data_IF_162673706663
#
_entry.id   IF_162673706663
#
_cell.length_a   1.000
_cell.length_b   1.000
_cell.length_c   1.000
_cell.angle_alpha   90.00
_cell.angle_beta   90.00
_cell.angle_gamma   90.00
#
_symmetry.space_group_name_H-M   'P 1'
#
loop_
_entity.id
_entity.type
_entity.pdbx_description
1 polymer ?
#
# COMPACT_ATOMS: atom_id res chain seq x y z
N UNK A 1 47.94 23.41 -48.50
CA UNK A 1 46.75 23.18 -47.97
C UNK A 1 45.61 22.00 -48.09
N UNK A 2 45.14 21.58 -46.87
CA UNK A 2 44.33 20.29 -46.40
C UNK A 2 44.78 19.68 -45.96
N UNK A 3 44.54 19.81 -44.30
CA UNK A 3 44.44 18.72 -42.96
C UNK A 3 43.52 18.15 -43.70
N UNK A 4 43.32 16.27 -43.48
CA UNK A 4 42.53 15.77 -42.38
C UNK A 4 42.68 14.46 -41.80
N UNK A 5 42.70 14.37 -40.57
CA UNK A 5 43.03 12.80 -39.82
C UNK A 5 41.72 11.72 -40.02
N UNK A 6 42.16 10.49 -40.27
CA UNK A 6 42.46 9.44 -39.54
C UNK A 6 40.68 9.18 -39.10
N UNK A 7 40.65 7.63 -39.30
CA UNK A 7 39.76 6.81 -38.50
C UNK A 7 39.95 5.07 -38.82
N UNK A 8 40.68 4.03 -37.92
CA UNK A 8 40.96 2.66 -38.11
C UNK A 8 39.69 1.70 -37.43
N UNK A 9 39.28 0.80 -38.34
CA UNK A 9 37.85 0.19 -38.06
C UNK A 9 38.81 -1.10 -37.15
N UNK A 10 37.93 -1.21 -36.49
CA UNK A 10 37.45 -3.57 -36.15
C UNK A 10 39.01 -4.00 -35.99
N UNK A 11 39.11 -5.11 -35.59
CA UNK A 11 39.70 -6.29 -35.36
C UNK A 11 39.37 -6.85 -33.92
N UNK A 12 38.38 -8.16 -34.39
CA UNK A 12 38.71 -9.48 -33.77
C UNK A 12 39.56 -9.99 -32.94
N UNK A 13 39.56 -10.38 -31.56
CA UNK A 13 40.30 -11.74 -31.18
C UNK A 13 39.87 -12.57 -29.92
N UNK A 14 40.14 -13.82 -30.70
CA UNK A 14 39.66 -14.80 -29.93
C UNK A 14 39.66 -15.13 -28.85
N UNK A 15 38.86 -16.26 -28.31
CA UNK A 15 38.67 -17.31 -27.12
C UNK A 15 39.91 -17.59 -26.64
N UNK A 16 40.05 -18.05 -25.43
CA UNK A 16 41.38 -18.59 -24.61
C UNK A 16 40.78 -19.29 -23.38
N UNK A 17 40.08 -20.31 -23.24
CA UNK A 17 39.98 -21.07 -22.11
C UNK A 17 41.16 -20.73 -20.80
N UNK A 18 41.00 -20.89 -19.76
CA UNK A 18 41.58 -20.90 -18.68
C UNK A 18 40.87 -21.28 -17.40
N UNK A 19 41.09 -22.05 -16.71
CA UNK A 19 40.32 -22.69 -15.68
C UNK A 19 40.75 -21.43 -14.51
N UNK A 20 40.25 -20.49 -14.63
CA UNK A 20 40.39 -19.60 -12.53
C UNK A 20 39.42 -20.43 -11.54
N UNK A 21 40.10 -21.16 -11.18
CA UNK A 21 39.37 -21.65 -9.61
C UNK A 21 39.35 -20.10 -8.93
N UNK A 22 38.55 -19.23 -9.08
CA UNK A 22 38.03 -18.33 -8.34
C UNK A 22 37.85 -18.78 -7.01
N UNK A 23 38.77 -18.43 -5.76
CA UNK A 23 38.26 -18.30 -4.30
C UNK A 23 37.03 -17.34 -4.12
N UNK A 24 36.11 -18.35 -4.19
CA UNK A 24 34.95 -17.54 -3.53
C UNK A 24 34.87 -16.56 -2.24
N UNK A 25 35.60 -15.55 -2.08
CA UNK A 25 35.95 -14.40 -0.69
C UNK A 25 34.35 -14.98 0.33
N UNK A 26 34.46 -14.78 0.99
CA UNK A 26 33.73 -14.82 2.38
C UNK A 26 32.58 -13.18 2.09
N UNK A 27 33.11 -12.62 1.61
CA UNK A 27 32.49 -11.34 1.65
C UNK A 27 31.06 -10.93 0.45
N UNK A 28 30.87 -12.05 -0.74
CA UNK A 28 29.81 -12.22 -1.61
C UNK A 28 28.68 -12.40 -0.45
N UNK A 29 28.70 -13.19 -0.03
CA UNK A 29 27.63 -13.25 0.96
C UNK A 29 26.75 -12.43 2.00
N UNK A 30 27.27 -11.44 2.19
CA UNK A 30 26.81 -10.69 2.90
C UNK A 30 25.50 -9.47 2.73
N UNK A 31 25.78 -9.31 1.44
CA UNK A 31 24.92 -8.87 0.38
C UNK A 31 23.85 -9.98 -0.59
N UNK A 32 23.17 -10.50 0.14
CA UNK A 32 22.20 -11.32 -0.65
C UNK A 32 21.14 -11.01 -1.58
N UNK A 33 21.60 -10.24 -2.75
CA UNK A 33 20.90 -9.87 -3.90
C UNK A 33 19.84 -10.94 -3.94
N UNK A 34 18.52 -11.34 -3.86
CA UNK A 34 17.66 -11.75 -3.76
C UNK A 34 17.05 -11.59 -5.49
N UNK A 35 16.79 -13.10 -5.93
CA UNK A 35 16.76 -12.45 -7.66
C UNK A 35 15.07 -12.21 -7.33
N UNK A 36 14.99 -11.25 -7.96
CA UNK A 36 13.32 -10.28 -8.49
C UNK A 36 12.14 -11.15 -8.03
N UNK A 37 12.30 -12.42 -9.07
CA UNK A 37 11.33 -13.64 -8.97
C UNK A 37 11.11 -13.80 -7.25
N UNK A 38 11.73 -14.05 -6.68
CA UNK A 38 11.90 -14.50 -5.11
C UNK A 38 12.02 -13.38 -4.16
N UNK A 39 11.69 -12.23 -4.21
CA UNK A 39 11.48 -11.01 -3.66
C UNK A 39 10.91 -11.71 -2.39
N UNK A 40 9.92 -12.20 -2.41
CA UNK A 40 8.93 -12.81 -0.75
C UNK A 40 10.08 -13.47 0.22
N UNK A 41 11.29 -13.92 0.01
CA UNK A 41 11.89 -14.72 0.99
C UNK A 41 13.37 -13.81 1.62
N UNK A 42 12.99 -12.52 0.77
CA UNK A 42 14.11 -11.16 1.60
C UNK A 42 13.64 -10.93 3.25
N UNK A 43 12.91 -10.98 3.15
CA UNK A 43 12.34 -10.60 4.98
C UNK A 43 12.53 -11.94 5.59
N UNK A 44 12.54 -13.00 5.05
CA UNK A 44 12.97 -14.28 5.79
C UNK A 44 14.52 -14.53 5.95
N UNK A 45 15.57 -14.01 5.16
CA UNK A 45 16.42 -14.19 5.17
C UNK A 45 17.36 -12.60 5.87
N UNK A 46 16.36 -11.52 6.30
CA UNK A 46 16.85 -10.60 7.15
C UNK A 46 16.35 -11.10 8.13
N UNK A 47 15.53 -11.55 8.55
CA UNK A 47 15.13 -12.23 10.21
C UNK A 47 16.17 -13.48 10.57
N UNK A 48 16.38 -14.12 9.61
CA UNK A 48 17.47 -14.99 9.73
C UNK A 48 19.26 -14.16 10.05
N UNK A 49 19.24 -13.27 9.49
CA UNK A 49 20.85 -12.26 10.11
C UNK A 49 20.64 -11.68 11.54
N UNK A 50 18.95 -10.92 11.78
CA UNK A 50 18.80 -10.75 12.56
C UNK A 50 19.35 -11.54 14.02
N UNK A 51 18.34 -12.66 13.97
CA UNK A 51 18.13 -13.54 15.01
C UNK A 51 19.53 -14.89 15.33
N UNK A 52 20.69 -14.64 14.11
CA UNK A 52 21.97 -15.05 13.84
C UNK A 52 22.87 -15.35 15.56
N UNK A 53 23.15 -13.74 15.93
CA UNK A 53 24.07 -13.81 16.79
C UNK A 53 23.24 -14.30 18.25
N UNK A 54 21.97 -13.93 18.36
CA UNK A 54 21.66 -14.72 19.55
C UNK A 54 20.85 -15.72 19.82
N UNK A 55 20.31 -16.35 18.41
CA UNK A 55 20.17 -17.94 18.45
C UNK A 55 20.43 -18.26 16.64
N UNK A 56 21.62 -19.17 17.01
CA UNK A 56 22.11 -19.81 15.58
C UNK A 56 21.77 -20.59 15.04
N UNK A 57 20.23 -21.69 16.10
CA UNK A 57 19.43 -22.37 15.80
C UNK A 57 18.37 -22.07 14.97
N UNK A 58 17.96 -20.90 15.20
CA UNK A 58 16.75 -20.44 14.91
C UNK A 58 17.16 -19.64 13.39
N UNK A 59 18.17 -19.15 13.33
CA UNK A 59 18.56 -18.76 12.23
C UNK A 59 18.40 -19.58 10.85
N UNK A 60 19.32 -20.57 11.44
CA UNK A 60 19.55 -21.74 10.59
C UNK A 60 18.03 -22.04 10.20
N UNK A 61 17.11 -22.30 10.83
CA UNK A 61 15.51 -22.60 10.53
C UNK A 61 15.39 -21.88 9.41
N UNK A 62 15.28 -20.48 9.56
CA UNK A 62 14.89 -19.63 8.85
C UNK A 62 15.45 -19.54 7.74
N UNK A 63 16.68 -19.98 7.24
CA UNK A 63 17.55 -19.89 6.28
C UNK A 63 17.16 -21.20 5.57
N UNK A 64 16.55 -22.51 5.87
CA UNK A 64 16.58 -23.82 5.46
C UNK A 64 14.57 -23.48 4.86
N UNK A 65 13.81 -22.84 6.02
CA UNK A 65 12.65 -22.46 5.30
C UNK A 65 12.67 -21.51 3.97
N UNK A 66 13.68 -20.44 4.02
CA UNK A 66 13.81 -19.56 2.84
C UNK A 66 14.30 -20.25 1.43
N UNK A 67 14.86 -21.57 1.60
CA UNK A 67 15.24 -22.54 0.43
C UNK A 67 14.50 -23.23 0.14
N UNK A 68 13.50 -23.59 1.05
CA UNK A 68 12.10 -24.56 0.87
C UNK A 68 11.11 -23.43 0.24
N UNK A 69 10.98 -22.29 0.56
CA UNK A 69 10.14 -21.34 -0.09
C UNK A 69 10.61 -20.69 -1.67
N UNK A 70 11.98 -20.80 -1.79
CA UNK A 70 12.58 -20.42 -2.91
C UNK A 70 12.11 -21.47 -4.32
N UNK A 71 11.98 -23.35 -3.22
CA UNK A 71 11.86 -24.24 -4.08
C UNK A 71 10.50 -23.96 -4.39
N UNK A 72 9.35 -23.94 -3.90
CA UNK A 72 8.44 -23.72 -4.16
C UNK A 72 7.73 -22.73 -5.41
N UNK A 73 8.41 -21.99 -4.91
CA UNK A 73 8.35 -20.40 -5.92
C UNK A 73 9.06 -20.58 -7.09
N UNK A 74 10.01 -21.49 -7.37
CA UNK A 74 10.61 -21.56 -9.00
C UNK A 74 11.28 -23.17 -8.89
N UNK A 75 10.55 -24.45 -9.15
CA UNK A 75 10.58 -25.41 -8.57
C UNK A 75 11.80 -25.71 -9.57
N UNK A 76 11.91 -25.76 -10.94
CA UNK A 76 12.51 -25.97 -12.44
C UNK A 76 13.92 -24.63 -11.94
N UNK A 77 13.97 -23.54 -11.15
CA UNK A 77 15.13 -22.56 -11.03
C UNK A 77 15.54 -22.12 -12.40
N UNK A 78 14.30 -21.49 -12.99
CA UNK A 78 14.33 -20.73 -14.45
C UNK A 78 14.83 -19.66 -14.49
N UNK A 79 14.41 -18.94 -13.08
CA UNK A 79 14.20 -17.20 -12.85
C UNK A 79 15.61 -16.75 -13.04
N UNK A 80 16.14 -15.92 -13.94
CA UNK A 80 17.09 -15.26 -13.84
C UNK A 80 17.73 -15.33 -12.34
N UNK A 81 18.74 -16.34 -12.30
CA UNK A 81 19.90 -16.04 -10.80
C UNK A 81 19.52 -16.86 -10.18
N UNK A 82 18.13 -17.67 -10.15
CA UNK A 82 17.63 -18.44 -9.28
C UNK A 82 18.45 -19.91 -8.49
N UNK A 83 18.90 -19.98 -10.12
CA UNK A 83 19.44 -22.02 -9.36
C UNK A 83 20.83 -21.67 -8.70
N UNK A 84 21.64 -19.86 -8.89
CA UNK A 84 23.37 -19.51 -8.15
C UNK A 84 22.50 -19.39 -6.96
N UNK A 85 21.35 -19.08 -6.83
CA UNK A 85 20.76 -18.59 -5.28
C UNK A 85 20.96 -19.21 -4.85
N UNK A 86 19.77 -20.79 -5.37
CA UNK A 86 20.08 -21.76 -4.30
C UNK A 86 20.76 -22.28 -4.16
N UNK A 87 21.62 -22.70 -5.04
CA UNK A 87 23.37 -23.32 -4.56
C UNK A 87 23.94 -22.81 -3.65
N UNK A 88 24.01 -21.15 -3.54
CA UNK A 88 24.83 -20.73 -2.62
C UNK A 88 23.92 -20.42 -0.99
N UNK A 89 22.59 -20.97 -0.96
CA UNK A 89 22.08 -20.79 0.03
C UNK A 89 22.22 -22.18 0.69
N UNK A 90 21.92 -23.23 -0.09
CA UNK A 90 22.09 -24.80 0.29
C UNK A 90 23.48 -25.16 0.63
N UNK A 91 24.89 -24.37 0.12
CA UNK A 91 25.87 -24.43 0.66
C UNK A 91 26.47 -23.77 1.91
N UNK A 92 25.36 -23.07 2.33
CA UNK A 92 25.75 -21.80 3.66
C UNK A 92 24.98 -22.79 4.93
N UNK A 93 23.91 -23.23 4.08
CA UNK A 93 23.14 -24.42 5.36
C UNK A 93 24.15 -25.22 5.58
N UNK A 94 24.83 -26.25 4.40
CA UNK A 94 25.49 -27.23 4.95
C UNK A 94 26.28 -27.07 5.85
N UNK A 95 27.39 -25.71 5.42
CA UNK A 95 28.38 -25.33 6.71
C UNK A 95 27.70 -24.48 7.94
N UNK A 96 26.85 -24.31 8.31
CA UNK A 96 26.02 -23.60 9.22
C UNK A 96 25.35 -24.93 10.14
N UNK A 97 24.79 -26.27 9.67
CA UNK A 97 24.04 -27.03 10.64
C UNK A 97 24.43 -27.44 11.42
N UNK A 98 25.70 -28.06 11.20
CA UNK A 98 26.45 -28.65 12.14
C UNK A 98 26.67 -27.20 13.53
N UNK A 99 27.30 -26.51 13.41
CA UNK A 99 27.49 -25.59 14.71
C UNK A 99 26.57 -24.93 14.73
N UNK A 100 25.48 -24.51 14.08
CA UNK A 100 24.16 -24.14 14.94
C UNK A 100 23.31 -25.56 15.34
N UNK A 101 23.25 -26.79 15.74
CA UNK A 101 23.10 -28.17 16.17
C UNK A 101 23.77 -27.82 17.40
N UNK A 102 24.82 -27.64 17.66
CA UNK A 102 25.77 -28.02 18.36
C UNK A 102 25.70 -26.56 20.05
N UNK A 103 25.31 -25.63 19.43
CA UNK A 103 24.00 -24.15 19.87
C UNK A 103 22.94 -24.84 20.54
N UNK A 104 22.07 -25.81 20.37
CA UNK A 104 20.72 -25.75 20.24
C UNK A 104 20.91 -25.91 21.96
N UNK A 105 19.79 -25.39 22.20
CA UNK A 105 19.45 -25.42 23.84
C UNK A 105 18.52 -26.62 24.26
N UNK A 106 17.26 -26.57 23.39
CA UNK A 106 15.87 -27.77 23.26
C UNK A 106 15.95 -28.82 22.51
N UNK A 107 15.78 -29.45 22.87
CA UNK A 107 15.49 -31.10 22.57
C UNK A 107 14.69 -31.46 21.16
N UNK A 108 14.57 -30.25 20.60
CA UNK A 108 14.00 -30.62 19.35
C UNK A 108 14.09 -29.10 18.69
N UNK A 109 13.91 -28.69 17.20
CA UNK A 109 13.66 -27.37 15.89
C UNK A 109 12.31 -26.83 16.87
N UNK A 110 11.67 -27.56 16.53
CA UNK A 110 10.30 -27.00 16.81
C UNK A 110 10.21 -26.28 18.15
N UNK A 111 10.75 -27.04 19.57
CA UNK A 111 10.87 -26.56 20.70
C UNK A 111 11.57 -25.37 20.92
N UNK A 112 12.85 -25.38 20.24
CA UNK A 112 13.87 -23.79 20.22
C UNK A 112 12.93 -22.71 19.54
N UNK A 113 12.13 -23.01 18.52
CA UNK A 113 11.74 -21.68 17.80
C UNK A 113 10.79 -21.19 18.47
N UNK A 114 9.79 -21.99 19.19
CA UNK A 114 8.83 -21.96 19.77
C UNK A 114 9.27 -21.21 21.53
N UNK A 115 10.23 -21.62 21.77
CA UNK A 115 10.83 -21.06 23.36
C UNK A 115 11.49 -19.32 22.72
N UNK A 116 12.23 -19.38 21.30
CA UNK A 116 12.65 -18.66 21.14
C UNK A 116 11.12 -17.23 20.51
N UNK A 117 10.62 -17.64 19.82
CA UNK A 117 9.38 -17.27 19.73
C UNK A 117 8.70 -15.80 20.95
N UNK A 118 8.45 -17.29 21.82
CA UNK A 118 7.89 -16.65 23.16
C UNK A 118 8.84 -15.41 23.77
N UNK A 119 9.96 -15.42 24.11
CA UNK A 119 10.93 -14.78 24.51
C UNK A 119 10.84 -13.39 23.83
N UNK A 120 11.37 -13.58 22.11
CA UNK A 120 11.54 -12.48 21.52
C UNK A 120 10.35 -11.61 21.03
N UNK A 121 8.93 -12.37 21.64
CA UNK A 121 7.48 -11.52 21.68
C UNK A 121 7.50 -10.53 23.15
N UNK A 122 7.64 -11.39 24.32
CA UNK A 122 7.95 -10.53 25.36
C UNK A 122 9.15 -9.32 25.03
N UNK A 123 10.13 -9.55 24.90
CA UNK A 123 11.71 -8.71 24.69
C UNK A 123 11.41 -7.66 23.99
N UNK A 124 10.65 -7.64 22.59
CA UNK A 124 10.95 -7.24 21.66
C UNK A 124 9.42 -6.56 21.38
N UNK A 125 8.72 -7.21 21.02
CA UNK A 125 7.10 -7.02 20.92
C UNK A 125 6.38 -5.69 21.70
N UNK A 126 6.40 -6.71 22.97
CA UNK A 126 5.64 -6.43 24.21
C UNK A 126 6.47 -4.85 25.03
N UNK A 127 7.78 -5.31 25.41
CA UNK A 127 8.56 -4.12 25.82
C UNK A 127 9.05 -2.71 25.18
N UNK A 128 8.80 -2.98 23.62
CA UNK A 128 8.63 -1.78 22.85
C UNK A 128 7.53 -1.08 22.85
N UNK A 129 6.58 -2.15 22.51
CA UNK A 129 5.14 -1.17 22.47
C UNK A 129 4.53 -0.89 23.85
N UNK A 130 5.00 -0.72 24.91
CA UNK A 130 4.58 -0.52 26.38
C UNK A 130 5.94 0.65 26.73
N UNK A 131 6.92 1.06 25.46
CA UNK A 131 7.97 2.73 25.69
C UNK A 131 7.34 3.52 25.21
N UNK A 132 7.32 4.76 26.41
CA UNK A 132 6.77 5.86 25.61
C UNK A 132 7.67 7.07 24.47
N UNK A 133 8.63 6.38 24.30
CA UNK A 133 9.80 6.70 23.81
C UNK A 133 10.43 5.11 22.48
N UNK A 134 9.63 4.17 22.12
CA UNK A 134 10.04 3.42 21.30
C UNK A 134 10.37 3.81 20.20
N UNK A 135 11.31 3.30 19.46
CA UNK A 135 11.96 3.79 18.12
C UNK A 135 11.27 2.77 17.73
N UNK A 136 10.52 3.65 17.01
CA UNK A 136 9.05 2.99 15.68
C UNK A 136 9.55 1.80 14.57
N UNK A 137 11.18 2.65 13.89
CA UNK A 137 12.14 1.60 13.44
C UNK A 137 12.28 0.37 13.83
N UNK A 138 12.10 0.11 15.47
CA UNK A 138 12.71 -0.91 15.99
C UNK A 138 11.47 -1.75 16.23
N UNK A 139 10.57 -1.26 16.41
CA UNK A 139 9.20 -1.83 17.01
C UNK A 139 8.90 -2.77 15.68
N UNK A 140 8.74 -1.49 14.65
CA UNK A 140 8.49 -2.08 13.20
C UNK A 140 9.42 -3.15 12.49
N UNK A 141 10.50 -3.62 13.07
CA UNK A 141 11.36 -4.57 12.83
C UNK A 141 10.92 -5.78 13.41
N UNK A 142 11.10 -5.32 14.70
CA UNK A 142 10.58 -6.60 15.39
C UNK A 142 8.97 -6.92 15.25
N UNK A 143 8.15 -6.39 15.01
CA UNK A 143 6.93 -7.09 14.09
C UNK A 143 7.27 -7.91 12.94
N UNK A 144 8.43 -7.37 12.15
CA UNK A 144 8.55 -8.25 10.58
C UNK A 144 9.09 -9.30 11.01
N UNK A 145 10.09 -9.40 12.25
CA UNK A 145 10.46 -10.58 12.32
C UNK A 145 9.76 -11.23 13.15
N UNK A 146 9.11 -11.07 14.32
CA UNK A 146 7.76 -11.78 14.55
C UNK A 146 7.38 -12.42 13.80
N UNK A 147 6.28 -12.04 12.69
CA UNK A 147 5.82 -12.97 11.89
C UNK A 147 6.80 -13.56 11.07
N UNK A 148 7.70 -13.27 10.45
CA UNK A 148 8.69 -14.39 9.74
C UNK A 148 8.74 -15.55 10.82
N UNK A 149 9.45 -15.73 12.39
CA UNK A 149 9.85 -16.23 13.20
C UNK A 149 8.39 -17.32 13.61
N UNK A 150 7.07 -17.16 13.41
CA UNK A 150 5.86 -17.47 13.17
C UNK A 150 5.33 -18.28 11.98
N UNK A 151 6.00 -17.97 11.04
CA UNK A 151 6.02 -18.50 9.88
C UNK A 151 6.65 -19.96 9.98
N UNK A 152 8.16 -19.57 10.02
CA UNK A 152 9.21 -20.65 10.44
C UNK A 152 8.46 -21.71 11.56
N UNK A 153 7.97 -20.86 12.45
CA UNK A 153 7.39 -21.91 14.06
C UNK A 153 6.50 -23.25 13.15
N UNK A 154 5.37 -22.67 12.41
CA UNK A 154 4.33 -23.30 11.38
C UNK A 154 5.22 -24.68 10.55
N UNK A 155 5.83 -23.79 9.91
CA UNK A 155 6.52 -24.91 9.08
C UNK A 155 7.23 -25.91 9.88
N UNK A 156 8.51 -26.00 10.68
CA UNK A 156 8.73 -26.77 11.69
C UNK A 156 7.60 -27.84 12.24
N UNK A 157 7.14 -27.20 12.81
CA UNK A 157 5.52 -27.73 13.33
C UNK A 157 5.01 -28.94 12.37
N UNK A 158 4.92 -28.50 11.22
CA UNK A 158 4.33 -29.24 9.88
C UNK A 158 5.07 -30.65 9.48
N UNK A 159 6.64 -30.48 9.95
CA UNK A 159 8.28 -31.13 9.68
C UNK A 159 7.98 -31.63 10.33
N UNK A 160 7.84 -31.58 11.76
CA UNK A 160 8.28 -32.29 12.98
C UNK A 160 6.99 -33.46 13.55
N UNK A 161 6.15 -32.84 12.78
CA UNK A 161 4.91 -33.62 13.25
C UNK A 161 4.17 -33.26 14.44
N UNK A 162 4.69 -32.12 15.23
CA UNK A 162 3.95 -31.49 16.14
C UNK A 162 2.50 -30.62 16.31
N UNK A 163 1.32 -31.64 16.62
CA UNK A 163 0.26 -31.44 16.70
C UNK A 163 -0.85 -30.14 16.98
N UNK A 164 0.01 -29.57 17.85
CA UNK A 164 -0.62 -28.05 18.43
C UNK A 164 0.69 -27.20 18.88
N UNK A 165 0.49 -25.79 18.51
CA UNK A 165 0.73 -24.80 19.07
C UNK A 165 0.26 -24.11 20.28
N UNK A 166 0.89 -24.03 21.55
CA UNK A 166 0.50 -23.15 22.47
C UNK A 166 -0.68 -21.95 21.86
N UNK A 167 -1.71 -21.91 22.75
CA UNK A 167 -2.46 -21.21 22.46
C UNK A 167 -2.01 -19.54 23.09
N UNK A 168 -1.42 -19.35 23.85
CA UNK A 168 -0.48 -18.28 23.79
C UNK A 168 0.31 -17.64 22.95
N UNK A 169 0.87 -18.41 22.42
CA UNK A 169 2.04 -18.08 21.21
C UNK A 169 0.86 -17.86 19.53
N UNK A 170 -0.34 -18.32 19.45
CA UNK A 170 -1.16 -18.30 18.77
C UNK A 170 -1.94 -16.66 18.85
N UNK A 171 -2.37 -16.77 20.36
CA UNK A 171 -2.95 -15.12 20.73
C UNK A 171 -1.79 -14.07 20.52
N UNK A 172 -0.26 -14.17 20.51
CA UNK A 172 0.54 -13.49 20.48
C UNK A 172 1.03 -13.12 18.56
N UNK A 173 0.74 -14.55 17.85
CA UNK A 173 1.18 -13.68 16.62
C UNK A 173 -0.56 -13.10 16.21
N UNK A 174 -1.32 -13.23 16.78
CA UNK A 174 -2.31 -12.47 15.91
C UNK A 174 -1.94 -11.20 16.96
N UNK A 175 -1.58 -11.05 17.60
CA UNK A 175 -1.86 -9.53 17.80
C UNK A 175 -0.47 -9.18 17.31
N UNK A 176 0.68 -9.94 16.68
CA UNK A 176 1.52 -9.30 15.80
C UNK A 176 1.15 -8.69 14.65
N UNK A 177 0.26 -9.85 14.47
CA UNK A 177 -0.68 -9.71 12.95
C UNK A 177 -1.05 -8.37 13.12
N UNK A 178 -2.27 -8.28 13.69
CA UNK A 178 -2.88 -7.00 13.41
C UNK A 178 -2.49 -5.67 14.12
N UNK A 179 -1.57 -5.39 14.49
CA UNK A 179 -0.64 -4.72 14.84
C UNK A 179 0.82 -4.03 13.95
N UNK A 180 0.94 -5.03 13.14
CA UNK A 180 2.11 -4.78 12.19
C UNK A 180 1.40 -4.01 10.89
N UNK A 181 0.05 -4.12 10.66
CA UNK A 181 -0.70 -3.66 9.51
C UNK A 181 -0.76 -2.20 10.19
N UNK A 182 -0.57 -1.71 11.31
CA UNK A 182 -0.26 -0.14 11.99
C UNK A 182 0.79 0.54 11.37
N UNK A 183 1.84 -0.46 11.78
CA UNK A 183 3.62 -0.25 11.70
C UNK A 183 4.15 -0.06 10.16
N UNK A 184 3.03 0.06 9.46
CA UNK A 184 3.64 -0.10 7.85
C UNK A 184 4.46 1.00 7.26
N UNK A 185 5.54 0.95 6.44
CA UNK A 185 6.69 2.08 6.84
C UNK A 185 7.03 3.22 5.89
N UNK A 186 6.07 3.16 5.06
CA UNK A 186 5.31 3.96 4.18
C UNK A 186 5.67 5.39 4.11
N UNK A 187 4.90 5.94 5.29
CA UNK A 187 3.80 6.75 5.72
C UNK A 187 4.99 7.55 6.97
N UNK A 188 4.92 9.13 6.53
CA UNK A 188 5.68 9.54 7.76
C UNK A 188 5.14 9.85 8.94
N UNK A 189 3.42 10.05 8.54
CA UNK A 189 3.06 10.38 10.16
C UNK A 189 2.54 9.11 10.96
N UNK A 190 2.96 9.38 12.21
CA UNK A 190 2.75 7.51 13.07
C UNK A 190 0.69 8.27 13.19
N UNK A 191 -0.17 7.63 12.89
CA UNK A 191 -1.04 8.28 13.05
C UNK A 191 -1.56 6.87 14.37
N UNK A 192 -0.96 5.93 14.59
CA UNK A 192 -1.09 5.02 15.57
C UNK A 192 -0.90 5.75 16.84
N UNK A 193 -1.18 4.96 18.05
CA UNK A 193 -1.11 5.29 19.45
C UNK A 193 0.29 5.50 20.14
N UNK A 194 0.90 4.28 19.48
CA UNK A 194 2.60 4.20 20.05
C UNK A 194 3.21 5.65 19.06
N UNK A 195 2.47 6.31 17.89
CA UNK A 195 2.99 7.22 17.24
C UNK A 195 2.84 8.46 17.93
N UNK A 196 1.80 8.68 18.53
CA UNK A 196 1.66 10.26 19.05
C UNK A 196 2.36 11.02 19.74
N UNK A 197 2.84 10.42 20.39
CA UNK A 197 4.20 10.85 21.28
C UNK A 197 5.68 11.98 19.93
N UNK A 198 5.36 11.58 18.90
CA UNK A 198 6.63 11.81 18.03
C UNK A 198 6.29 13.24 17.45
N UNK A 199 8.09 13.86 17.65
CA UNK A 199 7.51 15.47 17.64
C UNK A 199 7.06 15.85 16.19
N UNK A 200 6.52 15.18 15.46
CA UNK A 200 5.77 15.72 14.01
C UNK A 200 4.20 15.50 14.47
N UNK A 201 4.10 14.94 15.37
CA UNK A 201 2.78 14.58 15.82
C UNK A 201 2.17 16.17 16.59
N UNK A 202 3.87 16.15 17.09
CA UNK A 202 3.29 17.52 18.37
C UNK A 202 2.61 18.87 17.74
N UNK A 203 2.90 18.85 16.54
CA UNK A 203 2.84 20.50 15.68
C UNK A 203 1.02 20.58 15.31
N UNK A 204 0.99 21.60 15.53
CA UNK A 204 -0.59 22.14 16.15
C UNK A 204 -1.29 21.94 14.59
N UNK A 205 -0.54 21.91 13.30
CA UNK A 205 -1.37 21.99 12.49
C UNK A 205 -1.20 20.56 12.10
N UNK A 206 -1.01 19.77 12.55
CA UNK A 206 -0.83 18.21 12.04
C UNK A 206 -1.83 18.06 13.07
N UNK A 207 -1.92 18.58 14.40
CA UNK A 207 -3.30 17.85 15.30
C UNK A 207 -4.64 18.57 14.63
N UNK A 208 -4.81 20.01 14.04
CA UNK A 208 -5.85 20.09 13.36
C UNK A 208 -6.25 19.72 12.15
N UNK A 209 -5.62 18.92 11.07
CA UNK A 209 -5.86 18.48 9.95
C UNK A 209 -6.36 16.86 10.46
N UNK A 210 -5.30 16.53 11.30
CA UNK A 210 -6.36 15.27 11.71
C UNK A 210 -6.79 14.68 12.11
N UNK A 211 -7.37 16.21 13.75
CA UNK A 211 -8.53 15.94 14.39
C UNK A 211 -9.69 16.22 13.19
N UNK A 212 -9.45 17.23 12.06
CA UNK A 212 -10.39 17.32 10.99
C UNK A 212 -11.08 16.27 10.21
N UNK A 213 -10.40 15.31 9.99
CA UNK A 213 -10.37 13.81 9.43
C UNK A 213 -11.13 12.60 10.61
N UNK A 214 -11.12 13.42 11.54
CA UNK A 214 -11.94 12.22 12.48
C UNK A 214 -13.58 12.62 12.86
N UNK A 215 -13.85 13.85 12.00
CA UNK A 215 -15.24 14.20 12.47
C UNK A 215 -15.63 13.59 11.50
N UNK A 216 -16.03 12.24 12.01
CA UNK A 216 -17.39 10.95 10.86
C UNK A 216 -18.94 11.63 12.06
N UNK A 217 -19.05 12.42 12.51
CA UNK A 217 -20.10 12.81 12.89
C UNK A 217 -21.62 13.01 11.43
N UNK A 218 -22.70 12.22 12.21
CA UNK A 218 -23.51 11.91 10.66
C UNK A 218 -23.42 10.88 9.56
N UNK A 219 -22.38 10.22 10.07
CA UNK A 219 -21.68 9.18 8.80
C UNK A 219 -22.76 7.93 9.02
N UNK A 220 -23.17 7.28 8.10
CA UNK A 220 -24.01 6.21 8.01
C UNK A 220 -22.91 5.29 8.03
N UNK A 221 -22.77 3.78 8.61
CA UNK A 221 -21.54 3.13 8.56
C UNK A 221 -21.99 2.03 8.02
N UNK A 222 -21.38 0.98 6.89
CA UNK A 222 -22.06 -0.15 7.13
C UNK A 222 -21.34 -1.27 7.84
N UNK A 223 -22.68 -2.06 8.41
CA UNK A 223 -22.88 -2.56 9.75
C UNK A 223 -21.90 -3.73 9.49
N UNK A 224 -21.55 -4.49 9.13
CA UNK A 224 -20.66 -5.73 8.70
C UNK A 224 -18.77 -4.63 8.55
N UNK A 225 -18.54 -3.28 8.42
CA UNK A 225 -17.51 -3.00 8.28
C UNK A 225 -15.97 -2.64 9.23
N UNK A 226 -15.77 -3.31 9.78
CA UNK A 226 -14.46 -3.38 10.83
C UNK A 226 -15.28 -3.21 11.88
N UNK A 227 -15.93 -3.85 12.44
CA UNK A 227 -17.40 -4.04 13.72
C UNK A 227 -15.80 -3.33 15.13
N UNK A 228 -14.82 -3.77 15.13
CA UNK A 228 -14.20 -3.49 16.49
C UNK A 228 -13.28 -2.26 16.15
N UNK A 229 -13.29 -1.81 15.10
CA UNK A 229 -12.37 -0.47 14.82
C UNK A 229 -13.37 0.91 15.14
N UNK A 230 -14.82 0.02 14.26
CA UNK A 230 -16.12 1.05 14.98
C UNK A 230 -16.52 1.57 15.99
N UNK A 231 -16.07 0.50 16.83
CA UNK A 231 -16.52 0.58 18.25
C UNK A 231 -15.52 1.39 18.98
N UNK A 232 -14.19 0.98 18.85
CA UNK A 232 -13.00 1.73 19.57
C UNK A 232 -13.04 3.13 18.76
N UNK A 233 -13.72 3.53 18.01
CA UNK A 233 -13.46 4.53 17.54
C UNK A 233 -12.35 5.12 16.92
N UNK A 234 -11.81 4.29 15.78
CA UNK A 234 -10.13 4.38 15.52
C UNK A 234 -10.88 4.22 14.08
N UNK A 235 -11.96 4.94 13.26
CA UNK A 235 -12.01 5.32 11.73
C UNK A 235 -12.20 6.71 11.63
N UNK A 236 -11.69 6.74 10.19
CA UNK A 236 -11.67 8.47 9.88
C UNK A 236 -12.42 8.90 8.88
N UNK A 237 -13.00 9.60 7.79
CA UNK A 237 -13.71 10.38 6.78
C UNK A 237 -13.26 9.56 5.65
N UNK A 238 -11.79 9.01 5.52
CA UNK A 238 -10.91 8.48 4.67
C UNK A 238 -11.50 6.48 4.65
N UNK A 239 -11.71 6.36 6.25
CA UNK A 239 -11.94 4.77 6.44
C UNK A 239 -13.30 4.98 6.02
N UNK A 240 -14.84 6.20 5.74
CA UNK A 240 -15.43 5.92 5.53
C UNK A 240 -15.76 5.84 4.29
N UNK A 241 -14.78 6.51 3.37
CA UNK A 241 -15.13 6.47 1.94
C UNK A 241 -14.84 4.90 1.06
N UNK A 242 -13.40 4.71 2.23
CA UNK A 242 -13.15 2.91 2.15
C UNK A 242 -14.31 2.12 2.28
N UNK A 243 -15.07 2.15 2.78
CA UNK A 243 -16.23 1.30 3.31
C UNK A 243 -17.08 1.57 2.21
N UNK A 244 -17.53 2.83 2.13
CA UNK A 244 -19.04 3.33 1.07
C UNK A 244 -18.19 2.89 -0.67
N UNK A 245 -16.85 2.92 -0.75
CA UNK A 245 -16.78 3.11 -2.67
C UNK A 245 -15.71 1.68 -2.90
N UNK A 246 -15.40 0.86 -1.94
CA UNK A 246 -14.26 -0.01 -2.36
C UNK A 246 -12.94 0.25 -2.61
N UNK A 247 -12.26 1.51 -2.03
CA UNK A 247 -10.87 1.42 -1.96
C UNK A 247 -9.83 0.37 -1.79
N UNK A 248 -8.83 0.89 -2.25
CA UNK A 248 -7.48 -0.13 -1.52
C UNK A 248 -7.27 0.24 0.00
N UNK A 249 -7.18 -0.23 0.92
CA UNK A 249 -6.72 0.03 2.23
C UNK A 249 -5.35 0.74 2.20
N UNK A 250 -4.08 0.38 1.55
CA UNK A 250 -2.68 1.13 1.76
C UNK A 250 -3.42 2.40 0.63
N UNK A 251 -4.07 2.43 -0.32
CA UNK A 251 -4.17 3.90 -1.30
C UNK A 251 -4.69 4.67 -0.01
N UNK A 252 -5.87 4.11 0.48
CA UNK A 252 -6.61 4.69 1.86
C UNK A 252 -5.10 5.83 2.81
N UNK A 253 -4.62 4.57 3.01
CA UNK A 253 -3.36 4.85 4.49
C UNK A 253 -2.43 6.27 3.32
N UNK A 254 -2.08 5.71 2.30
CA UNK A 254 -1.17 7.35 1.72
C UNK A 254 -1.91 8.63 1.64
N UNK A 255 -3.35 8.50 1.18
CA UNK A 255 -3.66 9.24 0.47
C UNK A 255 -4.30 9.99 1.50
N UNK A 256 -4.34 9.79 3.02
CA UNK A 256 -4.66 10.03 3.98
C UNK A 256 -3.68 10.98 4.53
N UNK A 257 -2.58 10.55 5.01
CA UNK A 257 -1.24 11.16 5.13
C UNK A 257 -0.92 12.56 4.13
N UNK A 258 -1.05 12.54 2.92
CA UNK A 258 -1.06 13.19 1.53
C UNK A 258 -2.25 14.92 2.47
N UNK A 259 -3.37 14.05 2.30
CA UNK A 259 -4.65 15.04 2.46
C UNK A 259 -3.81 16.14 4.02
N UNK A 260 -3.17 14.82 5.45
CA UNK A 260 -3.18 16.03 6.46
C UNK A 260 -1.53 16.84 5.66
N UNK A 261 -0.63 16.58 5.27
CA UNK A 261 0.50 17.11 4.69
C UNK A 261 0.14 18.40 4.29
N UNK A 262 -1.23 18.41 2.95
CA UNK A 262 -1.39 19.41 2.12
C UNK A 262 -2.35 20.58 3.00
N UNK A 263 -3.50 20.03 4.46
CA UNK A 263 -3.71 20.76 4.63
C UNK A 263 -2.88 21.53 5.82
N UNK A 264 -2.57 21.32 6.58
CA UNK A 264 -0.86 21.66 7.78
C UNK A 264 -0.20 22.52 6.71
N UNK A 265 0.26 22.33 5.53
CA UNK A 265 1.22 23.00 4.66
C UNK A 265 0.77 24.45 4.62
N UNK A 266 -0.90 24.84 4.21
CA UNK A 266 -1.65 25.64 4.26
C UNK A 266 -1.85 26.40 5.36
N UNK A 267 -2.13 25.65 6.15
CA UNK A 267 -2.82 26.16 7.88
C UNK A 267 -1.59 26.45 8.53
N UNK A 268 -0.37 26.82 8.76
CA UNK A 268 0.29 26.91 9.13
C UNK A 268 0.96 28.50 8.06
N UNK A 269 0.77 28.84 7.35
CA UNK A 269 1.24 29.80 6.39
C UNK A 269 0.27 30.63 6.19
N UNK A 270 -0.93 30.20 6.92
CA UNK A 270 -2.15 31.86 6.91
C UNK A 270 -1.68 32.97 7.99
N UNK A 271 -2.08 33.89 7.12
CA UNK A 271 -1.91 35.66 7.74
C UNK A 271 -3.32 35.86 7.88
N UNK A 272 -3.95 36.60 9.01
CA UNK A 272 -3.61 36.38 10.34
C UNK A 272 -3.28 34.97 10.55
N UNK A 273 -2.51 34.39 11.55
CA UNK A 273 -2.83 33.09 12.27
C UNK A 273 -4.07 32.87 12.72
N UNK A 274 -4.49 31.25 12.75
CA UNK A 274 -5.69 30.48 13.06
C UNK A 274 -5.73 30.94 14.51
N UNK A 275 -6.96 31.19 15.11
CA UNK A 275 -7.08 31.41 16.15
C UNK A 275 -8.44 30.68 16.59
N UNK A 276 -8.30 29.36 16.87
CA UNK A 276 -7.06 28.82 18.31
C UNK A 276 -6.62 28.13 17.11
N UNK A 277 -5.24 27.95 17.68
CA UNK A 277 -3.94 27.16 16.26
C UNK A 277 -4.69 25.70 16.06
N UNK A 278 -5.34 25.30 17.29
CA UNK A 278 -5.59 23.73 17.25
C UNK A 278 -6.44 23.15 16.49
N UNK A 279 -6.71 24.00 15.65
CA UNK A 279 -8.94 23.83 15.40
C UNK A 279 -8.09 24.24 13.53
N UNK A 280 -8.25 23.32 12.74
CA UNK A 280 -8.34 23.87 11.29
C UNK A 280 -9.25 24.93 10.84
N UNK A 281 -8.45 25.66 10.29
CA UNK A 281 -9.27 27.35 10.18
C UNK A 281 -9.69 26.86 8.30
N UNK A 282 -10.86 27.45 7.75
CA UNK A 282 -11.72 27.13 6.83
C UNK A 282 -11.09 27.81 6.06
N UNK A 283 -10.22 28.84 5.86
CA UNK A 283 -9.42 29.14 5.11
C UNK A 283 -8.26 28.53 4.42
N UNK A 284 -7.32 27.65 5.17
CA UNK A 284 -6.46 26.40 4.95
C UNK A 284 -7.48 25.84 3.96
N UNK A 285 -8.95 25.14 4.47
CA UNK A 285 -9.49 23.94 3.50
C UNK A 285 -9.97 24.83 2.39
N UNK A 286 -10.28 25.88 2.21
CA UNK A 286 -10.94 26.48 1.13
C UNK A 286 -9.70 26.73 -0.16
N UNK A 287 -8.90 26.86 0.82
CA UNK A 287 -7.44 27.56 -0.21
C UNK A 287 -7.40 25.65 -1.43
N UNK A 288 -7.05 25.05 -0.42
CA UNK A 288 -6.62 23.44 -0.88
C UNK A 288 -7.74 23.14 -1.85
N UNK A 289 -9.00 22.91 -1.52
CA UNK A 289 -10.31 22.49 -2.01
C UNK A 289 -10.23 23.62 -2.91
N UNK A 290 -9.89 24.67 -3.54
CA UNK A 290 -9.95 25.47 -4.34
C UNK A 290 -9.00 24.94 -5.37
N UNK A 291 -7.82 24.56 -5.26
CA UNK A 291 -7.02 24.17 -6.18
C UNK A 291 -6.84 23.03 -6.28
N UNK A 292 -7.66 21.89 -5.54
CA UNK A 292 -7.28 20.55 -6.03
C UNK A 292 -8.79 20.88 -7.18
N UNK A 293 -9.99 21.22 -6.93
CA UNK A 293 -10.90 21.10 -7.94
C UNK A 293 -11.26 22.62 -9.07
N UNK A 294 -9.91 22.92 -9.11
CA UNK A 294 -9.83 24.26 -9.81
C UNK A 294 -10.66 23.59 -11.64
N UNK A 295 -9.81 22.37 -12.07
CA UNK A 295 -9.98 22.04 -13.40
C UNK A 295 -11.42 21.22 -13.06
N UNK A 296 -11.82 20.43 -12.53
CA UNK A 296 -13.37 20.15 -12.11
C UNK A 296 -14.47 20.65 -12.30
N UNK A 297 -13.76 22.08 -11.83
CA UNK A 297 -15.15 23.38 -11.65
C UNK A 297 -15.28 23.90 -13.68
N UNK A 298 -13.42 23.98 -14.21
CA UNK A 298 -13.43 24.08 -15.65
C UNK A 298 -14.37 23.76 -16.23
N UNK A 299 -13.89 22.22 -16.38
CA UNK A 299 -14.77 20.78 -17.31
C UNK A 299 -15.85 21.04 -17.37
N UNK A 300 -16.71 21.23 -16.05
CA UNK A 300 -17.91 21.44 -15.97
C UNK A 300 -18.52 22.30 -16.47
N UNK A 301 -18.01 23.57 -16.47
CA UNK A 301 -18.36 25.02 -16.69
C UNK A 301 -17.99 24.79 -18.51
N UNK A 302 -17.17 24.23 -18.97
CA UNK A 302 -16.85 24.21 -20.42
C UNK A 302 -18.35 23.19 -20.83
N UNK A 303 -18.80 22.26 -20.14
CA UNK A 303 -19.87 21.21 -20.31
C UNK A 303 -21.15 21.51 -20.55
N UNK A 304 -21.47 22.91 -19.97
CA UNK A 304 -23.00 23.27 -19.32
C UNK A 304 -23.11 22.70 -18.38
N UNK A 305 -22.27 22.40 -17.33
CA UNK A 305 -23.07 21.47 -16.41
C UNK A 305 -22.63 21.97 -14.75
N UNK A 306 -24.00 21.70 -13.94
CA UNK A 306 -23.28 22.01 -12.54
C UNK A 306 -22.13 21.15 -12.16
N UNK A 307 -21.45 21.69 -11.53
CA UNK A 307 -20.50 20.55 -10.51
C UNK A 307 -21.45 20.19 -9.07
N UNK A 308 -20.97 19.04 -8.74
CA UNK A 308 -21.42 18.37 -7.82
C UNK A 308 -21.20 18.65 -6.60
N UNK A 309 -19.79 19.36 -6.30
CA UNK A 309 -19.72 19.92 -4.92
C UNK A 309 -21.10 20.91 -4.33
N UNK A 310 -21.67 19.99 -3.30
CA UNK A 310 -22.47 20.43 -2.78
C UNK A 310 -22.67 20.91 -1.20
N UNK A 311 -22.05 21.75 -0.87
CA UNK A 311 -22.34 22.14 0.62
C UNK A 311 -23.36 22.29 1.08
N UNK A 312 -23.91 21.71 2.74
CA UNK A 312 -24.87 22.01 3.50
C UNK A 312 -25.35 23.82 3.48
N UNK A 313 -26.40 23.29 3.75
CA UNK A 313 -26.41 25.02 4.68
C UNK A 313 -26.21 25.37 6.08
N UNK A 314 -25.92 23.85 6.91
CA UNK A 314 -25.30 24.04 8.35
C UNK A 314 -24.04 24.49 8.06
N UNK A 315 -23.27 24.84 8.91
CA UNK A 315 -21.86 25.69 8.55
C UNK A 315 -21.15 24.24 9.30
N UNK A 316 -21.36 23.82 10.40
CA UNK A 316 -20.97 22.89 11.45
C UNK A 316 -20.25 21.43 10.45
N UNK A 317 -21.21 21.10 9.06
CA UNK A 317 -21.20 20.48 8.11
C UNK A 317 -20.08 20.68 7.21
N UNK A 318 -20.27 21.94 6.55
CA UNK A 318 -19.18 22.41 5.87
C UNK A 318 -17.76 21.78 5.74
N UNK A 319 -17.22 22.13 6.55
CA UNK A 319 -16.13 21.83 6.92
C UNK A 319 -15.84 19.80 6.68
N UNK A 320 -16.33 18.43 7.20
CA UNK A 320 -16.95 17.42 6.86
C UNK A 320 -17.21 17.16 5.40
N UNK A 321 -17.91 18.01 4.94
CA UNK A 321 -18.69 18.05 3.32
C UNK A 321 -17.40 18.29 2.36
N UNK A 322 -16.37 19.01 2.83
CA UNK A 322 -15.24 19.62 2.01
C UNK A 322 -13.71 18.73 1.67
N UNK A 323 -13.50 17.87 3.35
CA UNK A 323 -12.73 16.46 3.42
C UNK A 323 -13.27 16.40 2.79
N UNK A 324 -14.28 15.88 3.05
CA UNK A 324 -14.73 14.56 2.10
C UNK A 324 -15.05 14.30 0.33
N UNK A 325 -15.03 15.94 0.03
CA UNK A 325 -14.74 15.81 -1.50
C UNK A 325 -13.66 15.62 -1.76
N UNK A 326 -12.41 16.66 -1.03
CA UNK A 326 -11.15 16.22 -1.24
C UNK A 326 -10.23 14.86 -1.17
N UNK A 327 -11.07 14.01 0.15
CA UNK A 327 -10.69 12.69 0.38
C UNK A 327 -11.01 11.87 -0.97
N UNK A 328 -12.26 12.29 -1.68
CA UNK A 328 -13.04 11.18 -2.84
C UNK A 328 -12.22 11.34 -3.79
N UNK A 329 -11.39 12.80 -3.85
CA UNK A 329 -10.67 13.23 -4.88
C UNK A 329 -9.63 12.26 -5.02
N UNK A 330 -8.97 12.69 -4.50
CA UNK A 330 -7.55 12.19 -3.91
C UNK A 330 -7.44 10.66 -4.34
N UNK A 331 -8.62 10.09 -3.34
CA UNK A 331 -8.34 8.62 -3.65
C UNK A 331 -9.06 7.95 -5.14
N UNK A 332 -9.49 8.71 -5.22
CA UNK A 332 -10.16 8.21 -7.20
C UNK A 332 -8.16 8.60 -7.79
N UNK A 333 -7.22 9.22 -7.77
CA UNK A 333 -6.31 9.85 -7.84
C UNK A 333 -5.65 9.02 -8.20
N UNK A 334 -5.64 8.55 -6.32
CA UNK A 334 -4.45 7.16 -6.07
C UNK A 334 -4.70 6.28 -6.64
N UNK A 335 -5.88 5.58 -7.32
CA UNK A 335 -5.98 4.59 -7.86
C UNK A 335 -6.30 4.19 -9.20
N UNK A 336 -5.96 5.49 -9.94
CA UNK A 336 -6.20 6.10 -11.22
C UNK A 336 -5.21 5.50 -11.98
N UNK A 337 -3.95 5.07 -11.85
CA UNK A 337 -2.93 4.80 -12.42
C UNK A 337 -2.58 5.24 -13.96
N UNK A 338 -2.88 4.81 -15.26
CA UNK A 338 -2.21 5.31 -16.24
C UNK A 338 -3.65 6.26 -16.59
N UNK A 339 -5.11 6.24 -16.37
CA UNK A 339 -5.81 6.99 -16.67
C UNK A 339 -5.71 8.11 -15.57
N UNK A 340 -4.75 8.23 -15.14
CA UNK A 340 -4.11 9.89 -15.07
C UNK A 340 -3.63 11.16 -15.84
N UNK A 341 -3.45 10.49 -16.75
CA UNK A 341 -3.35 10.71 -18.04
C UNK A 341 -4.45 11.46 -18.87
N UNK A 342 -5.58 11.37 -18.51
CA UNK A 342 -6.72 11.43 -18.77
C UNK A 342 -7.50 12.49 -18.53
N UNK A 343 -7.47 13.70 -17.68
CA UNK A 343 -7.49 14.41 -16.78
C UNK A 343 -9.42 14.65 -16.98
N UNK A 344 -9.95 15.02 -17.85
CA UNK A 344 -11.07 15.19 -18.53
C UNK A 344 -12.08 13.24 -18.45
N UNK A 345 -11.45 12.31 -18.14
CA UNK A 345 -11.72 11.23 -17.69
C UNK A 345 -11.60 11.37 -16.19
N UNK A 346 -10.94 11.58 -15.48
CA UNK A 346 -10.73 12.06 -13.89
C UNK A 346 -12.07 12.61 -13.90
N UNK A 347 -12.39 13.93 -14.26
CA UNK A 347 -13.08 14.88 -13.75
C UNK A 347 -14.93 13.75 -14.02
N UNK A 348 -14.82 12.98 -15.09
CA UNK A 348 -15.90 12.37 -15.37
C UNK A 348 -16.41 11.83 -13.85
N UNK A 349 -15.08 10.84 -13.45
CA UNK A 349 -15.15 9.79 -12.52
C UNK A 349 -15.64 10.74 -11.27
N UNK A 350 -14.86 11.85 -10.94
CA UNK A 350 -15.54 12.54 -9.91
C UNK A 350 -16.94 12.95 -9.48
N UNK A 351 -17.40 13.58 -10.89
CA UNK A 351 -18.87 13.64 -10.94
C UNK A 351 -19.42 13.02 -10.41
N UNK A 352 -19.76 11.92 -11.07
CA UNK A 352 -20.25 10.50 -10.81
C UNK A 352 -20.47 10.37 -9.65
N UNK A 353 -19.17 9.65 -8.74
CA UNK A 353 -18.62 9.59 -7.63
C UNK A 353 -19.41 10.84 -6.42
N UNK A 354 -19.35 11.97 -6.42
CA UNK A 354 -19.49 12.89 -5.99
C UNK A 354 -21.13 13.25 -5.98
N UNK A 355 -21.72 12.68 -7.25
CA UNK A 355 -23.52 12.45 -7.06
C UNK A 355 -23.53 11.56 -6.20
N UNK A 356 -22.88 10.00 -6.08
CA UNK A 356 -23.35 8.93 -5.51
C UNK A 356 -23.06 9.26 -3.81
N UNK A 357 -22.21 9.68 -3.76
CA UNK A 357 -21.29 10.69 -2.24
C UNK A 357 -22.44 11.48 -2.13
N UNK A 358 -23.35 12.31 -2.53
CA UNK A 358 -24.45 13.17 -1.78
C UNK A 358 -25.92 11.95 -1.56
N UNK A 359 -25.78 11.25 -2.35
CA UNK A 359 -26.72 10.49 -1.89
C UNK A 359 -26.87 9.71 -0.67
N UNK A 360 -25.33 9.16 -0.46
CA UNK A 360 -24.98 8.67 0.89
C UNK A 360 -25.50 9.29 1.99
N UNK A 361 -24.78 10.62 1.74
CA UNK A 361 -25.47 12.16 2.99
C UNK A 361 -26.88 12.42 3.06
N UNK A 362 -27.43 12.28 1.99
CA UNK A 362 -28.76 12.58 2.34
C UNK A 362 -29.85 11.89 3.25
N UNK A 363 -29.69 10.54 3.40
CA UNK A 363 -29.70 9.85 4.15
C UNK A 363 -31.03 9.27 3.09
N UNK A 364 -30.65 8.78 1.80
CA UNK A 364 -31.35 7.82 1.02
C UNK A 364 -31.34 6.41 1.31
N UNK A 365 -32.21 5.99 2.16
CA UNK A 365 -32.17 4.47 2.92
C UNK A 365 -33.07 3.53 1.88
N UNK A 366 -32.37 2.74 1.61
CA UNK A 366 -32.56 1.77 0.49
C UNK A 366 -34.54 1.39 1.28
N UNK A 367 -35.19 1.59 0.60
CA UNK A 367 -36.94 1.27 0.94
C UNK A 367 -37.28 0.10 1.58
N UNK A 368 -36.64 -0.82 1.65
CA UNK A 368 -36.34 -2.52 2.08
C UNK A 368 -35.75 -2.61 2.85
N UNK A 369 -34.41 -2.31 3.28
CA UNK A 369 -33.64 -3.47 3.97
C UNK A 369 -33.18 -3.16 5.08
N UNK A 370 -33.00 -1.88 5.11
CA UNK A 370 -31.83 -1.11 5.86
C UNK A 370 -30.50 -1.16 6.35
N UNK A 371 -29.98 -1.41 4.83
CA UNK A 371 -28.50 -1.60 4.37
C UNK A 371 -28.03 -0.19 4.03
N UNK A 372 -27.10 0.04 3.80
CA UNK A 372 -26.17 1.18 3.65
C UNK A 372 -26.33 1.38 1.95
N UNK A 373 -26.99 2.18 1.50
CA UNK A 373 -26.62 2.68 -0.26
C UNK A 373 -25.23 1.91 -0.48
N UNK A 374 -25.29 0.78 -1.31
CA UNK A 374 -23.81 0.66 -2.05
C UNK A 374 -23.96 1.58 -3.32
N UNK A 375 -22.42 2.08 -3.52
CA UNK A 375 -22.19 2.35 -5.00
C UNK A 375 -22.89 1.79 -5.95
N UNK A 376 -22.83 2.51 -7.34
CA UNK A 376 -23.48 1.52 -8.58
C UNK A 376 -22.72 0.63 -8.77
N UNK A 377 -21.23 -0.29 -8.65
CA UNK A 377 -20.67 -1.21 -8.83
C UNK A 377 -20.27 -1.97 -7.80
N UNK A 378 -21.19 -1.65 -6.48
CA UNK A 378 -21.02 -2.79 -5.09
C UNK A 378 -20.65 -3.11 -4.22
N UNK A 379 -19.51 -1.95 -4.01
CA UNK A 379 -19.25 -1.16 -2.86
C UNK A 379 -17.90 -2.37 -2.03
N UNK A 380 -17.75 -3.53 -2.64
CA UNK A 380 -16.98 -4.89 -1.91
C UNK A 380 -15.48 -3.77 -1.99
N UNK A 381 -14.77 -4.76 -0.96
CA UNK A 381 -13.52 -4.64 -1.30
C UNK A 381 -12.70 -4.19 -2.50
N UNK A 382 -12.04 -3.66 -2.96
CA UNK A 382 -11.26 -2.98 -4.06
C UNK A 382 -11.80 -3.08 -5.16
N UNK A 383 -13.52 -2.87 -4.76
CA UNK A 383 -14.38 -2.53 -6.15
C UNK A 383 -14.02 -1.50 -7.03
N UNK A 384 -14.12 -0.40 -6.28
CA UNK A 384 -13.29 0.50 -6.98
C UNK A 384 -12.55 0.28 -8.25
N UNK A 385 -11.24 0.25 -7.91
CA UNK A 385 -9.88 -0.56 -8.89
C UNK A 385 -10.81 -1.35 -10.19
N UNK A 386 -11.26 -2.90 -9.22
CA UNK A 386 -11.46 -3.70 -10.61
C UNK A 386 -13.02 -3.63 -11.43
N UNK A 387 -13.62 -2.75 -10.93
CA UNK A 387 -14.83 -2.33 -11.51
C UNK A 387 -15.37 -0.86 -12.67
N UNK A 388 -14.46 0.20 -12.09
CA UNK A 388 -14.36 1.65 -12.98
C UNK A 388 -13.07 1.74 -13.28
N UNK A 389 -11.77 1.38 -12.94
CA UNK A 389 -10.40 1.64 -13.14
C UNK A 389 -10.16 0.21 -14.09
N UNK A 390 -10.33 -1.03 -13.97
CA UNK A 390 -9.83 -1.95 -14.82
C UNK A 390 -10.06 -1.98 -16.05
N UNK A 391 -11.77 -1.45 -15.90
CA UNK A 391 -12.26 -2.15 -17.85
C UNK A 391 -12.08 -0.45 -18.30
N UNK A 392 -11.71 0.67 -18.40
CA UNK A 392 -11.17 1.87 -19.05
C UNK A 392 -9.96 1.71 -19.21
N UNK A 393 -9.08 1.16 -18.29
CA UNK A 393 -7.64 0.36 -18.39
C UNK A 393 -7.10 -0.54 -19.70
N UNK A 394 -8.51 -1.60 -19.36
CA UNK A 394 -8.64 -2.76 -20.33
C UNK A 394 -8.95 -2.00 -22.01
N UNK A 395 -9.65 -0.79 -21.79
CA UNK A 395 -9.70 0.13 -23.21
C UNK A 395 -8.77 0.74 -23.39
N UNK A 396 -7.80 1.27 -22.88
CA UNK A 396 -6.51 1.73 -22.64
C UNK A 396 -5.31 0.76 -23.39
N UNK A 397 -5.34 -0.41 -23.06
CA UNK A 397 -4.48 -1.37 -23.01
C UNK A 397 -4.65 -2.26 -24.35
N UNK A 398 -5.95 -1.97 -24.81
CA UNK A 398 -6.19 -2.97 -26.16
C UNK A 398 -5.98 -1.94 -27.35
N UNK A 399 -5.96 -0.49 -27.18
CA UNK A 399 -5.74 0.33 -28.16
C UNK A 399 -4.61 0.67 -28.02
N UNK A 400 -3.79 0.65 -27.16
CA UNK A 400 -2.39 0.33 -27.26
C UNK A 400 -1.71 -0.01 -27.46
N UNK A 401 -1.99 -1.96 -27.58
CA UNK A 401 -1.48 -2.81 -28.41
C UNK A 401 -1.98 -2.42 -30.61
N UNK A 402 -2.53 -1.99 -30.64
CA UNK A 402 -2.92 -1.91 -31.58
C UNK A 402 -1.67 -0.35 -32.57
N UNK A 403 -0.83 0.15 -31.91
CA UNK A 403 0.18 0.50 -32.36
C UNK A 403 1.18 -0.15 -32.54
N UNK A 404 1.25 -1.29 -32.11
CA UNK A 404 2.06 -2.08 -33.16
C UNK A 404 3.78 -1.57 -32.21
N UNK A 405 4.18 -1.00 -31.06
CA UNK A 405 4.96 -0.40 -30.14
C UNK A 405 5.67 0.44 -31.29
N UNK A 406 4.34 1.33 -31.60
CA UNK A 406 5.12 2.62 -32.68
C UNK A 406 4.71 2.55 -33.99
N UNK A 407 4.74 1.35 -34.29
CA UNK A 407 4.91 0.75 -36.15
C UNK A 407 3.74 0.74 -36.48
N UNK A 408 2.34 1.10 -36.05
CA UNK A 408 1.91 0.93 -36.82
C UNK A 408 1.11 2.66 -37.56
N UNK A 409 0.48 3.36 -38.25
CA UNK A 409 0.04 4.67 -38.59
C UNK A 409 -0.88 5.10 -37.37
N UNK A 410 -0.51 6.14 -37.17
CA UNK A 410 -1.35 6.52 -35.75
C UNK A 410 -2.87 6.73 -36.38
N UNK A 411 -3.48 6.91 -37.22
CA UNK A 411 -4.90 6.77 -37.79
C UNK A 411 -5.46 5.61 -37.72
N UNK A 412 -4.51 4.41 -36.77
CA UNK A 412 -5.18 2.88 -37.20
C UNK A 412 -5.52 2.83 -35.58
N UNK A 413 -5.44 3.56 -34.62
CA UNK A 413 -5.06 3.38 -33.24
C UNK A 413 -5.34 5.11 -32.44
N UNK A 414 -6.00 4.73 -31.36
CA UNK A 414 -6.31 5.86 -30.42
C UNK A 414 -5.31 5.90 -29.45
N UNK A 415 -4.37 6.86 -29.25
CA UNK A 415 -3.82 7.33 -27.84
C UNK A 415 -4.69 7.91 -26.63
N UNK A 416 -3.77 8.30 -25.44
CA UNK A 416 -4.38 8.61 -24.14
C UNK A 416 -5.29 10.47 -24.58
N UNK A 417 -4.84 11.04 -25.64
CA UNK A 417 -5.13 12.00 -25.97
C UNK A 417 -6.69 12.00 -26.72
N UNK A 418 -6.30 11.14 -27.40
CA UNK A 418 -7.79 10.75 -28.44
C UNK A 418 -8.94 9.99 -27.10
N UNK A 419 -8.69 9.25 -26.44
CA UNK A 419 -9.66 8.50 -25.44
C UNK A 419 -9.88 9.63 -24.71
N UNK A 420 -9.36 10.42 -24.39
CA UNK A 420 -9.31 11.65 -23.17
C UNK A 420 -10.76 12.39 -23.76
N UNK A 421 -10.79 12.88 -25.55
CA UNK A 421 -11.74 13.38 -26.04
C UNK A 421 -12.71 13.45 -26.30
N UNK A 422 -13.61 11.78 -25.81
CA UNK A 422 -14.66 11.39 -25.62
C UNK A 422 -15.22 12.16 -24.29
N UNK A 423 -14.04 12.47 -23.68
CA UNK A 423 -15.02 13.04 -22.31
C UNK A 423 -14.83 14.84 -22.43
N UNK A 424 -14.56 15.07 -23.75
CA UNK A 424 -14.82 16.52 -23.73
C UNK A 424 -16.11 16.93 -24.82
N UNK A 425 -16.46 15.55 -25.21
CA UNK A 425 -17.76 15.58 -26.24
C UNK A 425 -18.85 16.26 -25.54
N UNK A 426 -19.92 17.24 -25.81
CA UNK A 426 -21.28 17.15 -25.36
C UNK A 426 -22.19 16.35 -25.48
N UNK A 427 -23.07 15.85 -24.59
CA UNK A 427 -23.42 14.78 -25.05
C UNK A 427 -23.51 13.26 -24.80
N UNK A 428 -22.23 12.30 -25.51
CA UNK A 428 -22.20 11.41 -25.67
C UNK A 428 -21.59 10.59 -24.13
N UNK A 429 -20.57 11.23 -23.21
CA UNK A 429 -19.67 10.51 -22.18
C UNK A 429 -20.93 10.95 -21.12
N UNK A 430 -22.28 11.19 -21.33
CA UNK A 430 -23.53 11.52 -20.26
C UNK A 430 -24.73 10.70 -21.25
N UNK A 431 -24.74 10.19 -22.12
CA UNK A 431 -25.53 9.60 -22.47
C UNK A 431 -25.35 7.83 -22.47
N UNK A 432 -24.11 7.39 -21.98
CA UNK A 432 -23.46 5.95 -21.62
C UNK A 432 -23.81 6.01 -19.56
N UNK A 433 -24.11 5.02 -19.24
CA UNK A 433 -24.97 4.70 -17.94
C UNK A 433 -23.09 5.02 -17.36
N UNK A 434 -22.82 5.31 -16.25
CA UNK A 434 -22.14 5.73 -15.58
C UNK A 434 -20.90 4.28 -15.23
N UNK A 435 -21.65 2.93 -15.26
CA UNK A 435 -20.89 1.89 -15.13
C UNK A 435 -21.62 1.20 -16.57
N UNK A 436 -20.88 0.17 -17.20
CA UNK A 436 -21.44 -0.77 -18.27
C UNK A 436 -21.61 -1.59 -17.49
N UNK A 437 -23.36 -1.77 -17.52
CA UNK A 437 -24.25 -3.45 -17.34
C UNK A 437 -23.26 -4.32 -17.70
N UNK A 438 -22.42 -4.90 -15.91
CA UNK A 438 -21.85 -5.93 -16.33
C UNK A 438 -22.59 -7.24 -16.63
N UNK A 439 -22.51 -7.57 -17.80
CA UNK A 439 -23.09 -8.91 -18.45
C UNK A 439 -22.79 -10.24 -17.91
N UNK A 440 -23.45 -10.32 -16.60
CA UNK A 440 -22.57 -11.58 -16.07
C UNK A 440 -22.23 -12.97 -17.31
N UNK A 441 -21.35 -13.21 -17.31
CA UNK A 441 -20.97 -14.44 -18.46
C UNK A 441 -20.13 -15.57 -17.19
#
# INVERSE_FOLDING_TARGET
>A
MSSHEVGPGLTKRTSRGGALTTNFSSEVFDNQVVPSSLGSISPVLRAAKEVEAEQPRVAYLCRFHAFEKAHRLDPSSTGRGVRQFKTALLQRLERDNAPSLAARVKKSDAREIQSFYQEYYENYVRSLDQGEQGDRVQLGKAYQTAEVLFEVLCAVNKTEKVEEVDPEIIAAAKDVQEKKEIYTPYNILPLDAAGASQPIMQLEEIKAAVAALWNTHGLNWPTLFEQHRQKAGDLDILDWLRAMFGFQKDNVRNQREHLILLLSNVHVRLVPKPEPFNQLDERAVDAVMHKLFKNYKTWCKFLGRKHNLRLPQQYQEVQQRKMLYMGLYLLIWGEAANIRFMPECLCFIFHNMSYELHGHLAGNVGTMTGDSIKPSYGGDEEAFLRKVITPLYRVIDKEAKKSRNGKAPHSSWCNYDDLNEYFWCFGPCFELPWLPQVEVY
#
